data_IF_031920296702
#
_entry.id   IF_031920296702
#
_cell.length_a   1.000
_cell.length_b   1.000
_cell.length_c   1.000
_cell.angle_alpha   90.00
_cell.angle_beta   90.00
_cell.angle_gamma   90.00
#
_symmetry.space_group_name_H-M   'P 1'
#
loop_
_entity.id
_entity.type
_entity.pdbx_description
1 polymer ?
#
# COMPACT_ATOMS: atom_id res chain seq x y z
N UNK A 1 31.03 -1.99 13.00
CA UNK A 1 28.99 -1.35 13.14
C UNK A 1 27.95 -1.72 12.48
N UNK A 2 27.08 -2.34 13.25
CA UNK A 2 25.63 -2.09 12.25
C UNK A 2 25.05 -0.95 12.31
N UNK A 3 24.36 -0.21 10.83
CA UNK A 3 24.33 0.76 11.04
C UNK A 3 22.72 0.34 9.92
N UNK A 4 22.10 0.94 10.63
CA UNK A 4 20.17 0.90 9.78
C UNK A 4 20.26 1.88 8.77
N UNK A 5 20.01 1.78 7.95
CA UNK A 5 19.99 2.82 6.22
C UNK A 5 18.74 2.84 5.80
N UNK A 6 18.18 3.32 4.70
CA UNK A 6 17.14 3.83 4.25
C UNK A 6 15.86 3.73 5.25
N UNK A 7 14.45 3.73 4.50
CA UNK A 7 13.32 4.03 5.34
C UNK A 7 12.89 2.62 6.16
N UNK A 8 12.44 2.65 7.36
CA UNK A 8 12.13 1.72 8.50
C UNK A 8 10.58 2.34 8.45
N UNK A 9 9.83 0.90 8.87
CA UNK A 9 8.57 0.62 8.93
C UNK A 9 7.77 1.85 8.23
N UNK A 10 7.66 1.92 7.16
CA UNK A 10 7.00 2.70 6.06
C UNK A 10 5.77 1.80 5.74
N UNK A 11 4.65 2.31 5.03
CA UNK A 11 3.93 1.16 3.91
C UNK A 11 4.58 0.92 2.84
N UNK A 12 5.53 1.57 2.56
CA UNK A 12 6.60 0.81 1.53
C UNK A 12 7.62 0.02 1.45
N UNK A 13 8.22 -0.12 3.02
CA UNK A 13 8.90 -0.84 3.50
C UNK A 13 8.41 -1.99 4.10
N UNK A 14 7.39 -2.04 4.27
CA UNK A 14 6.38 -2.93 5.51
C UNK A 14 4.79 -3.32 4.75
N UNK A 15 4.41 -4.40 5.20
CA UNK A 15 2.78 -4.45 5.01
C UNK A 15 1.89 -4.62 6.57
N UNK A 16 1.56 -3.42 6.20
CA UNK A 16 0.44 -2.94 7.64
C UNK A 16 -0.80 -3.79 7.18
N UNK A 17 -1.55 -4.52 8.23
CA UNK A 17 -2.44 -5.36 8.12
C UNK A 17 -3.29 -4.51 9.99
N UNK A 18 -4.94 -4.14 9.17
CA UNK A 18 -5.71 -4.16 10.28
C UNK A 18 -5.79 -5.50 11.26
N UNK A 19 -5.73 -5.88 12.16
CA UNK A 19 -5.74 -6.64 13.57
C UNK A 19 -6.96 -6.89 13.78
N UNK A 20 -7.77 -6.39 13.21
CA UNK A 20 -9.44 -6.51 13.55
C UNK A 20 -9.94 -7.47 12.17
N UNK A 21 -8.36 -7.04 10.95
CA UNK A 21 -9.06 -7.79 9.71
C UNK A 21 -8.64 -9.16 9.46
N UNK A 22 -6.89 -9.21 10.30
CA UNK A 22 -6.23 -10.21 10.53
C UNK A 22 -6.99 -11.98 11.03
N UNK A 23 -7.28 -12.84 10.19
CA UNK A 23 -7.19 -14.25 9.83
C UNK A 23 -5.80 -15.07 9.66
N UNK A 24 -5.34 -16.26 10.48
CA UNK A 24 -4.73 -17.12 9.62
C UNK A 24 -4.98 -17.30 8.30
N UNK A 25 -4.26 -17.97 7.05
CA UNK A 25 -4.41 -18.16 5.63
C UNK A 25 -4.98 -17.17 4.95
N UNK A 26 -5.28 -16.46 5.46
CA UNK A 26 -5.49 -15.10 4.32
C UNK A 26 -5.01 -13.74 4.28
N UNK A 27 -5.25 -13.55 2.95
CA UNK A 27 -4.34 -11.68 2.58
C UNK A 27 -5.03 -10.52 3.59
N UNK A 28 -5.35 -9.92 4.42
CA UNK A 28 -6.34 -8.97 4.58
C UNK A 28 -5.97 -7.98 3.60
N UNK A 29 -6.78 -6.96 3.86
CA UNK A 29 -6.70 -5.52 3.31
C UNK A 29 -5.56 -5.13 3.59
N UNK A 30 -4.51 -4.71 2.61
CA UNK A 30 -3.26 -4.10 2.97
C UNK A 30 -3.57 -2.35 2.83
N UNK A 31 -2.77 -1.50 4.05
CA UNK A 31 -2.66 -0.40 4.11
C UNK A 31 -1.49 0.59 3.24
N UNK A 32 -1.04 -0.86 2.14
CA UNK A 32 0.09 -0.39 1.14
C UNK A 32 -0.34 0.11 -0.11
N UNK A 33 0.27 0.17 -1.17
CA UNK A 33 0.27 -0.05 -2.78
C UNK A 33 -0.23 -1.04 -3.15
N UNK A 34 -1.20 -1.47 -2.71
CA UNK A 34 -2.30 -2.97 -2.85
C UNK A 34 -3.02 -2.26 -3.55
N UNK A 35 -3.59 -1.24 -3.24
CA UNK A 35 -4.97 -0.40 -4.23
C UNK A 35 -4.28 -0.43 -5.66
N UNK A 36 -3.30 0.67 -5.66
CA UNK A 36 -2.90 0.65 -7.36
C UNK A 36 -2.50 -0.41 -7.62
N UNK A 37 -1.78 -1.52 -6.99
CA UNK A 37 -1.47 -3.31 -7.92
C UNK A 37 -2.90 -3.77 -8.42
N UNK A 38 -3.50 -3.37 -7.47
CA UNK A 38 -5.10 -4.18 -7.68
C UNK A 38 -5.90 -3.18 -8.70
N UNK A 39 -5.65 -2.15 -8.73
CA UNK A 39 -6.29 -1.63 -10.19
C UNK A 39 -5.71 -1.77 -11.38
N UNK A 40 -4.09 -1.76 -11.07
CA UNK A 40 -3.13 -1.52 -12.30
C UNK A 40 -3.58 -3.00 -13.40
N UNK A 41 -4.19 -4.02 -11.78
CA UNK A 41 -3.91 -5.61 -12.44
C UNK A 41 -5.49 -6.34 -13.37
N UNK A 42 -5.94 -5.03 -13.61
CA UNK A 42 -7.13 -5.23 -13.73
C UNK A 42 -7.17 -4.66 -15.38
N UNK A 43 -6.05 -3.92 -15.56
CA UNK A 43 -6.59 -2.84 -16.73
C UNK A 43 -5.68 -4.22 -17.66
N UNK A 44 -5.72 -3.92 -19.02
CA UNK A 44 -5.11 -4.83 -20.02
C UNK A 44 -3.47 -4.25 -20.98
N UNK A 45 -2.90 -3.45 -19.47
CA UNK A 45 -1.45 -2.91 -19.59
C UNK A 45 -0.73 -4.33 -19.37
N UNK A 46 -0.06 -4.37 -19.82
CA UNK A 46 1.10 -5.51 -20.19
C UNK A 46 2.23 -5.30 -19.14
N UNK A 47 2.40 -4.30 -18.23
CA UNK A 47 2.85 -4.00 -16.89
C UNK A 47 4.39 -3.56 -17.92
N UNK A 48 4.31 -3.01 -18.82
CA UNK A 48 5.43 -1.96 -19.68
C UNK A 48 5.04 -0.41 -19.54
N UNK A 49 6.34 -0.13 -19.41
CA UNK A 49 6.25 1.82 -19.75
C UNK A 49 5.74 2.09 -21.25
N UNK A 50 4.86 3.31 -20.96
CA UNK A 50 4.52 3.88 -19.88
C UNK A 50 3.44 2.97 -19.03
N UNK A 51 3.19 3.94 -17.82
CA UNK A 51 1.93 3.11 -16.97
C UNK A 51 0.80 3.84 -17.41
N UNK A 52 -0.38 3.15 -17.78
CA UNK A 52 -1.58 3.99 -17.49
C UNK A 52 -1.68 5.12 -16.41
N UNK A 53 -2.14 6.09 -16.54
CA UNK A 53 -2.79 7.15 -15.79
C UNK A 53 -3.64 6.97 -14.84
N UNK A 54 -3.27 6.83 -13.20
CA UNK A 54 -4.43 6.57 -12.12
C UNK A 54 -5.48 7.48 -12.34
N UNK A 55 -6.47 7.26 -12.42
CA UNK A 55 -7.62 7.58 -12.31
C UNK A 55 -7.76 8.83 -10.51
N UNK A 56 -8.19 10.04 -10.51
CA UNK A 56 -7.85 10.73 -9.13
C UNK A 56 -8.30 9.62 -7.81
N UNK A 57 -9.78 8.94 -8.15
CA UNK A 57 -10.39 8.43 -6.87
C UNK A 57 -9.35 7.16 -6.78
N UNK A 58 -8.42 6.47 -7.50
CA UNK A 58 -7.61 5.80 -7.26
C UNK A 58 -6.64 6.27 -6.24
N UNK A 59 -5.75 7.58 -6.57
CA UNK A 59 -5.10 8.05 -5.72
C UNK A 59 -5.91 8.93 -4.74
N UNK A 60 -7.02 9.58 -4.72
CA UNK A 60 -7.18 9.50 -3.34
C UNK A 60 -7.52 8.50 -2.50
N UNK A 61 -7.69 7.48 -2.49
CA UNK A 61 -7.77 6.02 -1.66
C UNK A 61 -6.49 5.60 -1.42
N UNK A 62 -6.38 5.66 -1.99
CA UNK A 62 -4.30 5.38 -1.54
C UNK A 62 -4.20 6.61 -0.56
N UNK A 63 -4.09 7.69 -1.25
CA UNK A 63 -3.61 8.72 -0.13
C UNK A 63 -4.08 8.57 1.04
N UNK A 64 -5.40 8.30 1.34
CA UNK A 64 -6.34 7.99 2.54
C UNK A 64 -5.88 6.78 3.55
N UNK A 65 -5.47 5.81 2.79
CA UNK A 65 -4.69 4.71 3.32
C UNK A 65 -3.05 4.88 4.23
N UNK A 66 -2.49 5.41 3.24
CA UNK A 66 -1.50 6.19 4.23
C UNK A 66 -1.41 7.32 5.44
N UNK A 67 -2.25 8.24 4.80
CA UNK A 67 -2.98 8.94 6.33
C UNK A 67 -3.46 8.34 7.44
N UNK A 68 -4.15 6.88 7.22
CA UNK A 68 -4.60 6.16 8.12
C UNK A 68 -3.58 5.31 8.87
N UNK A 69 -2.74 5.01 8.07
CA UNK A 69 -1.19 4.47 9.10
C UNK A 69 -0.86 5.01 9.57
N UNK A 70 -0.42 6.46 8.98
CA UNK A 70 0.21 7.13 9.94
C UNK A 70 -0.49 7.95 11.28
N UNK A 71 -1.82 8.08 11.00
CA UNK A 71 -2.55 8.18 11.91
C UNK A 71 -2.28 7.06 13.47
N UNK A 72 -2.56 6.14 12.72
CA UNK A 72 -2.90 4.78 14.22
C UNK A 72 -1.16 4.21 14.30
N UNK A 73 -0.33 4.99 14.02
CA UNK A 73 1.13 4.56 14.36
C UNK A 73 1.67 6.04 15.32
N UNK A 74 1.35 7.25 15.20
CA UNK A 74 1.68 7.92 15.35
C UNK A 74 0.98 8.84 16.75
N UNK A 75 0.03 8.64 16.74
CA UNK A 75 -1.12 8.96 17.66
C UNK A 75 -1.14 7.53 18.99
#
# INVERSE_FOLDING_TARGET
>A
ELILIDEVLTPDSSRFWAKEHYRPTISPPSFDKQIIRDYLSNLSWNKKPPAPILPDNIIEKTQQQYQEVKRRLLT
#
